data_IF_078817435162
#
_entry.id   IF_078817435162
#
_cell.length_a   1.000
_cell.length_b   1.000
_cell.length_c   1.000
_cell.angle_alpha   90.00
_cell.angle_beta   90.00
_cell.angle_gamma   90.00
#
_symmetry.space_group_name_H-M   'P 1'
#
loop_
_entity.id
_entity.type
_entity.pdbx_description
1 polymer ?
#
# COMPACT_ATOMS: atom_id res chain seq x y z
N UNK A 1 7.93 6.53 -10.76
CA UNK A 1 7.32 7.58 -9.64
C UNK A 1 6.13 7.20 -9.45
N UNK A 2 6.28 7.40 -7.85
CA UNK A 2 4.74 7.04 -7.20
C UNK A 2 4.09 8.48 -7.14
N UNK A 3 3.01 8.43 -7.29
CA UNK A 3 2.78 9.40 -6.79
C UNK A 3 1.22 8.87 -5.22
N UNK A 4 0.79 9.89 -3.90
CA UNK A 4 0.42 9.68 -3.30
C UNK A 4 -0.52 11.04 -2.96
N UNK A 5 -1.85 10.55 -2.87
CA UNK A 5 -2.86 11.86 -2.86
C UNK A 5 -3.65 11.35 -1.97
N UNK A 6 -3.73 12.52 -0.83
CA UNK A 6 -4.81 12.43 0.18
C UNK A 6 -5.93 14.07 0.04
N UNK A 7 -6.75 13.80 -0.90
CA UNK A 7 -7.53 14.70 -0.93
C UNK A 7 -8.14 15.02 0.55
N UNK A 8 -9.01 16.06 0.47
CA UNK A 8 -10.29 16.57 1.42
C UNK A 8 -11.35 15.40 1.05
N UNK A 9 -11.60 14.15 2.12
CA UNK A 9 -12.12 13.30 1.87
C UNK A 9 -14.00 13.42 1.31
N UNK A 10 -14.79 12.88 0.55
CA UNK A 10 -15.64 13.29 -0.34
C UNK A 10 -16.67 13.69 1.55
N UNK A 11 -17.28 14.42 1.19
CA UNK A 11 -18.50 14.84 2.31
C UNK A 11 -19.35 13.79 2.94
N UNK A 12 -19.96 13.01 1.77
CA UNK A 12 -20.87 12.37 2.21
C UNK A 12 -20.43 11.27 3.15
N UNK A 13 -19.06 11.32 3.08
CA UNK A 13 -18.29 10.24 3.93
C UNK A 13 -17.82 10.34 5.21
N UNK A 14 -18.07 11.52 5.55
CA UNK A 14 -17.65 12.15 6.80
C UNK A 14 -18.63 11.97 7.95
N UNK A 15 -18.37 11.92 8.90
CA UNK A 15 -18.75 12.16 10.06
C UNK A 15 -19.51 13.41 10.14
N UNK A 16 -19.12 14.30 10.37
CA UNK A 16 -19.08 15.71 10.86
C UNK A 16 -18.88 16.38 9.04
N UNK A 17 -20.28 16.98 8.91
CA UNK A 17 -20.30 18.05 7.69
C UNK A 17 -19.49 19.25 7.81
N UNK A 18 -18.98 19.57 8.85
CA UNK A 18 -18.39 20.76 8.61
C UNK A 18 -16.92 20.71 8.36
N UNK A 19 -16.69 22.09 7.81
CA UNK A 19 -15.38 22.76 6.99
C UNK A 19 -14.48 22.34 7.75
N UNK A 20 -13.64 21.06 7.59
CA UNK A 20 -12.55 20.64 8.17
C UNK A 20 -11.35 21.49 7.58
N UNK A 21 -11.35 21.84 6.06
CA UNK A 21 -10.61 22.53 5.22
C UNK A 21 -10.86 24.13 4.75
N UNK A 22 -10.35 24.98 4.80
CA UNK A 22 -10.46 26.30 4.32
C UNK A 22 -11.27 26.12 2.67
N UNK A 23 -10.60 25.64 2.19
CA UNK A 23 -11.08 24.75 0.84
C UNK A 23 -11.64 23.68 0.76
N UNK A 24 -12.84 23.09 0.61
CA UNK A 24 -13.68 21.77 0.68
C UNK A 24 -13.54 21.50 -1.22
N UNK A 25 -13.28 20.04 -1.37
CA UNK A 25 -13.52 19.49 -2.47
C UNK A 25 -15.32 19.23 -2.49
N UNK A 26 -15.41 19.59 -3.95
CA UNK A 26 -16.48 19.31 -4.21
C UNK A 26 -16.71 18.47 -5.31
N UNK A 27 -18.32 17.63 -5.95
CA UNK A 27 -18.41 15.99 -6.26
C UNK A 27 -17.45 16.86 -7.48
N UNK A 28 -17.49 17.64 -8.14
CA UNK A 28 -16.56 18.14 -9.36
C UNK A 28 -15.45 18.35 -9.13
N UNK A 29 -14.26 18.73 -7.92
CA UNK A 29 -13.22 18.36 -8.04
C UNK A 29 -13.08 17.22 -7.78
N UNK A 30 -13.57 16.29 -7.03
CA UNK A 30 -13.21 14.82 -7.17
C UNK A 30 -12.74 14.25 -8.39
N UNK A 31 -13.98 14.53 -9.29
CA UNK A 31 -14.12 13.95 -10.40
C UNK A 31 -13.18 14.12 -11.23
N UNK A 32 -12.68 16.15 -11.41
CA UNK A 32 -11.75 16.33 -12.16
C UNK A 32 -9.86 16.26 -11.24
N UNK A 33 -10.05 15.91 -10.19
CA UNK A 33 -8.51 15.04 -9.98
C UNK A 33 -8.40 13.86 -9.93
N UNK A 34 -9.54 12.90 -9.83
CA UNK A 34 -9.43 11.92 -10.11
C UNK A 34 -9.27 11.47 -11.72
N UNK A 35 -10.02 12.15 -12.54
CA UNK A 35 -9.51 12.14 -13.80
C UNK A 35 -7.89 12.74 -14.29
N UNK A 36 -7.10 13.31 -13.87
CA UNK A 36 -5.62 13.86 -13.51
C UNK A 36 -4.70 12.93 -13.55
N UNK A 37 -5.48 12.48 -11.97
CA UNK A 37 -4.58 10.90 -12.08
C UNK A 37 -4.66 9.85 -12.23
N UNK A 38 -5.60 9.72 -12.62
CA UNK A 38 -5.89 8.47 -14.03
C UNK A 38 -5.13 8.61 -15.16
N UNK A 39 -5.08 9.85 -15.88
CA UNK A 39 -4.13 9.83 -16.95
C UNK A 39 -2.98 9.72 -17.00
N UNK A 40 -2.48 9.98 -15.79
CA UNK A 40 -0.72 10.35 -15.50
C UNK A 40 -0.28 8.82 -15.75
N UNK A 41 0.88 9.10 -16.79
CA UNK A 41 1.47 7.44 -16.77
C UNK A 41 2.59 7.24 -15.50
N UNK A 42 1.88 7.13 -14.32
CA UNK A 42 2.43 6.97 -12.53
C UNK A 42 2.03 5.85 -12.17
N UNK A 43 2.42 5.58 -11.38
CA UNK A 43 1.82 4.75 -10.20
C UNK A 43 1.55 6.02 -9.50
N UNK A 44 0.65 5.20 -9.00
CA UNK A 44 -0.72 6.27 -7.96
C UNK A 44 -1.36 5.60 -6.88
N UNK A 45 -1.79 6.03 -5.35
CA UNK A 45 -1.85 5.63 -4.78
C UNK A 45 -2.87 7.18 -4.02
N UNK A 46 -4.10 6.79 -3.56
CA UNK A 46 -5.36 7.25 -3.64
C UNK A 46 -5.80 7.07 -2.23
N UNK A 47 -5.90 7.92 -0.70
CA UNK A 47 -6.58 7.43 0.41
C UNK A 47 -7.80 7.86 0.28
N UNK A 48 -8.56 7.47 1.41
CA UNK A 48 -9.74 8.06 1.76
C UNK A 48 -10.92 7.01 2.11
N UNK A 49 -12.36 7.75 2.78
CA UNK A 49 -13.76 6.56 3.56
C UNK A 49 -14.19 5.77 1.62
N UNK A 50 -14.53 4.80 2.09
CA UNK A 50 -15.79 4.19 0.96
C UNK A 50 -16.65 5.05 0.40
N UNK A 51 -16.67 5.48 -0.98
CA UNK A 51 -17.22 6.43 -1.47
C UNK A 51 -17.63 5.77 -3.06
N UNK A 52 -18.88 5.87 -2.96
CA UNK A 52 -19.55 5.20 -4.67
C UNK A 52 -19.26 6.05 -5.53
N UNK A 53 -18.58 7.09 -5.67
CA UNK A 53 -18.06 7.67 -6.50
C UNK A 53 -16.77 7.78 -6.99
N UNK A 54 -15.62 6.81 -5.87
CA UNK A 54 -14.39 6.67 -6.20
C UNK A 54 -14.55 4.97 -6.72
N UNK A 55 -15.64 4.26 -6.42
CA UNK A 55 -15.95 3.07 -7.21
C UNK A 55 -16.19 3.52 -8.27
N UNK A 56 -16.90 4.21 -8.87
CA UNK A 56 -17.95 4.34 -10.18
C UNK A 56 -16.41 4.84 -11.26
N UNK A 57 -15.67 6.07 -10.42
CA UNK A 57 -14.51 6.20 -11.25
C UNK A 57 -13.48 5.65 -11.27
N UNK A 58 -13.12 4.87 -10.31
CA UNK A 58 -11.87 3.99 -10.30
C UNK A 58 -11.95 2.86 -10.74
N UNK A 59 -12.61 1.65 -11.82
CA UNK A 59 -13.14 0.53 -11.78
C UNK A 59 -11.85 -0.06 -11.93
N UNK A 60 -12.12 -1.57 -11.71
CA UNK A 60 -11.55 -2.43 -12.09
C UNK A 60 -10.69 -3.00 -13.29
N UNK A 61 -9.88 -3.55 -13.73
CA UNK A 61 -8.77 -3.93 -13.42
C UNK A 61 -7.69 -3.04 -13.27
N UNK A 62 -8.29 -1.75 -13.54
CA UNK A 62 -7.11 -0.53 -13.94
C UNK A 62 -6.82 -0.43 -12.22
N UNK A 63 -7.82 -0.10 -11.45
CA UNK A 63 -7.76 0.31 -10.21
C UNK A 63 -7.59 -1.17 -8.80
N UNK A 64 -7.10 -0.83 -7.94
CA UNK A 64 -7.40 -1.57 -6.78
C UNK A 64 -7.37 -1.26 -5.65
N UNK A 65 -8.39 -1.95 -4.87
CA UNK A 65 -9.12 -1.26 -3.34
C UNK A 65 -8.44 -2.17 -2.57
N UNK A 66 -8.05 -1.46 -1.37
CA UNK A 66 -7.85 -2.37 -0.01
C UNK A 66 -8.22 -1.53 0.93
N UNK A 67 -9.05 -2.40 1.88
CA UNK A 67 -9.89 -1.73 2.73
C UNK A 67 -9.27 -2.12 4.14
N UNK A 68 -8.89 -1.30 5.24
CA UNK A 68 -8.14 -1.55 6.50
C UNK A 68 -9.24 -0.68 7.41
N UNK A 69 -9.23 -1.76 8.39
CA UNK A 69 -9.80 -0.84 9.98
C UNK A 69 -8.67 0.07 10.44
N UNK A 70 -9.09 1.36 10.71
CA UNK A 70 -8.10 2.53 10.91
C UNK A 70 -8.91 2.81 12.85
N UNK A 71 -8.54 2.80 13.91
CA UNK A 71 -8.46 3.00 15.06
C UNK A 71 -8.41 4.91 14.97
N UNK A 72 -10.06 5.40 15.07
CA UNK A 72 -9.96 7.12 15.24
C UNK A 72 -10.30 7.35 16.22
N UNK A 73 -10.19 8.61 17.33
CA UNK A 73 -10.60 9.25 18.07
C UNK A 73 -11.79 9.20 18.21
N UNK A 74 -12.70 8.82 17.27
CA UNK A 74 -14.18 8.52 17.24
C UNK A 74 -14.28 6.90 17.04
N UNK A 75 -14.06 6.09 17.57
CA UNK A 75 -14.20 4.74 16.90
C UNK A 75 -13.49 4.44 15.76
N UNK A 76 -13.56 2.88 15.80
CA UNK A 76 -13.09 2.57 14.35
C UNK A 76 -13.41 2.78 12.84
N UNK A 77 -12.93 3.12 12.14
CA UNK A 77 -13.43 3.49 10.95
C UNK A 77 -12.78 2.42 9.58
N UNK A 78 -13.60 2.39 8.67
CA UNK A 78 -13.21 1.46 7.37
C UNK A 78 -12.34 2.65 6.56
N UNK A 79 -11.33 2.70 6.53
CA UNK A 79 -10.86 3.31 5.19
C UNK A 79 -10.34 2.50 4.10
N UNK A 80 -9.97 3.34 2.62
CA UNK A 80 -9.79 2.30 1.19
C UNK A 80 -8.64 3.28 1.22
N UNK A 81 -7.79 2.23 0.49
CA UNK A 81 -6.62 2.46 -0.36
C UNK A 81 -6.80 2.54 -2.10
N UNK A 82 -7.39 3.21 -2.83
CA UNK A 82 -7.33 2.76 -4.39
C UNK A 82 -5.64 3.03 -4.65
N UNK A 83 -5.26 1.76 -5.78
CA UNK A 83 -3.98 1.79 -6.50
C UNK A 83 -4.00 1.26 -8.11
N UNK A 84 -3.54 2.22 -8.64
CA UNK A 84 -3.24 2.13 -10.16
C UNK A 84 -2.51 0.82 -10.50
N UNK A 85 -1.51 -0.07 -10.19
CA UNK A 85 -0.34 -0.69 -9.98
C UNK A 85 -0.53 -2.04 -8.97
N UNK A 86 0.21 -2.98 -9.84
CA UNK A 86 0.13 -4.37 -8.84
C UNK A 86 0.91 -3.96 -7.68
N UNK A 87 0.64 -4.59 -6.97
CA UNK A 87 1.53 -5.27 -5.34
C UNK A 87 2.95 -5.86 -5.46
N UNK A 88 3.14 -6.39 -7.02
CA UNK A 88 4.12 -7.36 -7.19
C UNK A 88 4.84 -6.24 -7.94
N UNK A 89 5.86 -5.42 -7.55
CA UNK A 89 6.96 -5.53 -8.24
C UNK A 89 8.17 -5.91 -7.26
N UNK A 90 8.73 -7.32 -6.88
CA UNK A 90 9.86 -7.50 -6.57
C UNK A 90 10.77 -6.59 -6.39
N UNK A 91 11.00 -6.28 -5.08
CA UNK A 91 12.18 -5.84 -4.62
C UNK A 91 12.07 -5.41 -3.03
N UNK A 92 11.52 -6.01 -2.36
CA UNK A 92 11.87 -6.04 -0.98
C UNK A 92 11.11 -7.27 -0.01
N UNK A 93 12.51 -7.40 -0.05
CA UNK A 93 12.69 -8.91 0.93
C UNK A 93 12.15 -7.84 2.74
N UNK A 94 12.16 -7.03 2.21
CA UNK A 94 11.61 -5.74 3.91
C UNK A 94 10.63 -6.09 3.57
N UNK A 95 9.44 -6.08 2.71
CA UNK A 95 7.91 -6.20 3.27
C UNK A 95 7.58 -7.59 3.27
N UNK A 96 8.00 -8.65 3.01
CA UNK A 96 7.58 -9.91 3.14
C UNK A 96 6.84 -9.95 4.49
N UNK A 97 5.47 -9.83 4.79
CA UNK A 97 4.29 -10.50 5.73
C UNK A 97 3.38 -9.66 5.49
N UNK A 98 2.23 -10.77 5.98
CA UNK A 98 0.75 -10.40 6.17
C UNK A 98 0.84 -9.13 6.78
N UNK A 99 0.99 -9.09 7.93
CA UNK A 99 0.84 -8.25 8.81
C UNK A 99 2.24 -7.26 9.62
N UNK A 100 2.08 -6.31 10.26
CA UNK A 100 3.14 -5.78 10.76
C UNK A 100 3.41 -6.37 11.80
N UNK A 101 3.59 -7.75 12.85
CA UNK A 101 3.81 -8.69 13.45
C UNK A 101 4.62 -9.38 12.52
N UNK A 102 3.88 -9.82 11.16
CA UNK A 102 4.37 -11.12 10.40
C UNK A 102 5.69 -10.57 9.88
N UNK A 103 5.39 -9.63 9.65
CA UNK A 103 7.38 -8.46 8.84
C UNK A 103 7.60 -8.38 10.03
N UNK A 104 7.80 -7.82 10.80
CA UNK A 104 8.92 -8.25 12.48
C UNK A 104 9.66 -9.42 12.11
N UNK A 105 8.65 -11.00 12.54
CA UNK A 105 8.83 -12.15 12.65
C UNK A 105 10.03 -12.34 11.26
N UNK A 106 9.55 -12.21 10.21
CA UNK A 106 9.85 -12.37 9.25
C UNK A 106 11.50 -11.77 9.00
N UNK A 107 11.06 -10.66 9.10
CA UNK A 107 12.98 -9.37 9.52
C UNK A 107 13.51 -10.16 10.53
N UNK A 108 13.17 -10.58 11.90
CA UNK A 108 13.88 -10.91 12.89
C UNK A 108 14.97 -12.50 11.82
N UNK A 109 13.95 -13.09 11.69
CA UNK A 109 14.19 -14.73 10.67
C UNK A 109 15.51 -14.10 10.07
N UNK A 110 15.30 -13.13 9.22
CA UNK A 110 16.43 -13.03 8.00
C UNK A 110 17.63 -12.63 9.14
N UNK A 111 17.64 -11.72 9.72
CA UNK A 111 18.74 -11.55 10.46
C UNK A 111 19.71 -12.36 11.46
N UNK A 112 18.79 -12.98 12.02
CA UNK A 112 19.22 -14.13 12.63
C UNK A 112 19.90 -15.36 11.86
N UNK A 113 19.79 -15.18 10.80
CA UNK A 113 19.74 -16.76 9.56
C UNK A 113 21.09 -15.34 8.92
N UNK A 114 21.09 -14.08 8.85
CA UNK A 114 22.29 -13.49 8.22
C UNK A 114 23.70 -13.72 9.00
N UNK A 115 23.24 -13.45 10.51
CA UNK A 115 24.13 -13.28 11.29
C UNK A 115 24.89 -14.97 11.43
N UNK A 116 24.04 -16.28 11.36
CA UNK A 116 24.80 -17.59 11.22
C UNK A 116 25.24 -18.16 10.07
N UNK A 117 24.56 -17.77 9.08
CA UNK A 117 25.34 -17.50 7.65
C UNK A 117 27.14 -16.99 7.40
N UNK A 118 27.13 -15.87 8.33
CA UNK A 118 28.25 -15.05 8.23
C UNK A 118 29.71 -15.83 8.92
N UNK A 119 28.94 -16.27 10.22
CA UNK A 119 29.68 -17.28 10.80
C UNK A 119 30.37 -18.82 10.60
N UNK A 120 29.61 -18.98 9.36
CA UNK A 120 30.33 -20.16 8.52
C UNK A 120 31.85 -19.90 7.93
N UNK A 121 31.97 -20.91 7.54
CA UNK A 121 33.85 -20.92 6.82
C UNK A 121 32.98 -21.03 5.38
N UNK A 122 34.14 -20.27 4.72
CA UNK A 122 33.62 -19.66 3.09
C UNK A 122 33.34 -20.85 2.18
N UNK A 123 33.64 -21.44 2.36
CA UNK A 123 33.16 -22.59 1.35
C UNK A 123 32.21 -23.33 1.89
N UNK A 124 31.41 -23.46 3.14
CA UNK A 124 29.99 -23.76 3.27
C UNK A 124 29.29 -22.69 2.73
N UNK A 125 29.48 -21.38 3.14
CA UNK A 125 28.90 -20.70 2.29
C UNK A 125 28.52 -20.64 0.86
N UNK A 126 29.42 -20.84 0.35
CA UNK A 126 29.30 -20.54 -1.12
C UNK A 126 28.48 -22.54 -1.61
N UNK A 127 28.72 -23.17 -1.03
CA UNK A 127 28.30 -24.48 -1.26
C UNK A 127 26.21 -24.24 -0.28
N UNK A 128 26.35 -23.71 0.27
CA UNK A 128 24.73 -22.95 0.66
C UNK A 128 24.28 -22.06 0.10
N UNK A 129 24.84 -21.86 -0.81
CA UNK A 129 24.54 -20.43 -2.05
C UNK A 129 24.09 -21.31 -3.15
N UNK A 130 24.81 -22.07 -3.61
CA UNK A 130 24.65 -22.50 -4.90
C UNK A 130 23.13 -23.88 -4.70
N UNK A 131 23.10 -24.24 -3.36
CA UNK A 131 21.72 -24.95 -3.09
C UNK A 131 20.75 -23.98 -2.72
N UNK A 132 20.74 -22.78 -2.85
CA UNK A 132 19.43 -21.89 -2.56
C UNK A 132 19.24 -21.00 -3.28
N UNK A 133 20.28 -20.94 -4.47
CA UNK A 133 19.67 -20.98 -6.46
C UNK A 133 19.11 -21.86 -7.10
N UNK A 134 19.32 -23.59 -6.45
CA UNK A 134 18.32 -24.32 -7.08
C UNK A 134 17.10 -24.54 -6.80
N UNK A 135 16.55 -23.49 -5.61
CA UNK A 135 15.43 -23.41 -5.08
C UNK A 135 14.21 -22.72 -5.99
N UNK A 136 14.91 -21.59 -6.42
CA UNK A 136 14.24 -20.44 -7.37
C UNK A 136 14.33 -20.57 -8.85
N UNK A 137 14.62 -22.14 -9.24
CA UNK A 137 14.88 -22.82 -10.58
C UNK A 137 13.76 -22.91 -10.99
#
# INVERSE_FOLDING_TARGET
MLIYADPPYVLATRSHPGTRYRYDYTEADHRELLAVLDALPASVMISGYPSSLYSELLPAPRWRVLSYQAMTRGGPRTECLWMNYAPDAAHWATHAGVDFTDRQRIKRKAARWKRMFSELPAGERIAILAALLEVDS
#
